data_IF_221905616380
#
_entry.id   IF_221905616380
#
_cell.length_a   1.000
_cell.length_b   1.000
_cell.length_c   1.000
_cell.angle_alpha   90.00
_cell.angle_beta   90.00
_cell.angle_gamma   90.00
#
_symmetry.space_group_name_H-M   'P 1'
#
loop_
_entity.id
_entity.type
_entity.pdbx_description
1 polymer ?
#
# COMPACT_ATOMS: atom_id res chain seq x y z
N UNK A 1 -10.40 30.09 -5.94
CA UNK A 1 -9.76 29.68 -6.66
C UNK A 1 -8.73 28.40 -5.79
N UNK A 2 -9.41 27.15 -6.27
CA UNK A 2 -8.90 25.67 -5.56
C UNK A 2 -7.24 25.82 -5.89
N UNK A 3 -6.74 25.45 -4.96
CA UNK A 3 -5.18 25.51 -4.85
C UNK A 3 -5.17 23.98 -5.38
N UNK A 4 -5.13 24.26 -6.69
CA UNK A 4 -4.48 22.48 -7.37
C UNK A 4 -2.78 21.97 -6.77
N UNK A 5 -3.27 20.98 -6.27
CA UNK A 5 -2.18 20.18 -5.64
C UNK A 5 -0.84 20.21 -6.67
N UNK A 6 0.58 20.70 -6.29
CA UNK A 6 1.73 20.85 -6.99
C UNK A 6 1.75 19.10 -8.09
N UNK A 7 2.29 19.17 -9.07
CA UNK A 7 2.19 18.07 -9.99
C UNK A 7 3.81 17.63 -10.06
N UNK A 8 4.45 16.37 -9.99
CA UNK A 8 5.44 16.32 -9.85
C UNK A 8 5.80 15.02 -11.17
N UNK A 9 6.80 15.15 -11.64
CA UNK A 9 7.25 14.35 -12.82
C UNK A 9 7.99 12.98 -12.04
N UNK A 10 7.21 11.37 -12.27
CA UNK A 10 8.23 10.48 -11.70
C UNK A 10 8.75 9.73 -12.92
N UNK A 11 9.81 9.03 -12.64
CA UNK A 11 10.46 8.28 -13.38
C UNK A 11 10.47 6.83 -13.05
N UNK A 12 10.08 6.02 -13.98
CA UNK A 12 10.20 5.18 -13.34
C UNK A 12 11.66 4.14 -13.95
N UNK A 13 12.12 3.94 -12.91
CA UNK A 13 14.14 3.47 -12.69
C UNK A 13 14.14 2.01 -12.87
N UNK A 14 13.38 1.42 -12.49
CA UNK A 14 13.24 -0.15 -12.34
C UNK A 14 11.90 -0.87 -12.30
N UNK A 15 11.90 -1.95 -13.36
CA UNK A 15 10.83 -3.09 -13.35
C UNK A 15 10.63 -4.41 -12.77
N UNK A 16 10.12 -4.68 -12.20
CA UNK A 16 10.32 -6.11 -11.72
C UNK A 16 9.49 -6.85 -11.47
N UNK A 17 8.54 -7.94 -11.61
CA UNK A 17 7.91 -9.09 -11.75
C UNK A 17 7.71 -9.43 -10.46
N UNK A 18 6.40 -9.51 -10.13
CA UNK A 18 6.18 -10.36 -8.80
C UNK A 18 4.92 -10.26 -8.58
N UNK A 19 3.96 -11.76 -9.50
CA UNK A 19 2.86 -11.73 -9.37
C UNK A 19 2.12 -11.89 -7.85
N UNK A 20 0.94 -11.41 -7.50
CA UNK A 20 0.31 -10.86 -8.74
C UNK A 20 0.74 -9.27 -9.15
N UNK A 21 1.64 -8.84 -8.79
CA UNK A 21 2.27 -7.73 -8.90
C UNK A 21 3.15 -6.99 -9.75
N UNK A 22 3.11 -5.77 -10.55
CA UNK A 22 4.21 -5.15 -10.80
C UNK A 22 4.69 -4.40 -9.71
N UNK A 23 6.57 -4.63 -9.66
CA UNK A 23 6.77 -3.22 -8.14
C UNK A 23 7.80 -2.41 -9.06
N UNK A 24 7.41 -1.63 -9.28
CA UNK A 24 8.48 -0.17 -10.07
C UNK A 24 9.37 0.56 -9.00
N UNK A 25 10.13 0.61 -8.76
CA UNK A 25 11.32 1.65 -9.03
C UNK A 25 10.97 2.91 -9.10
N UNK A 26 10.69 3.99 -8.54
CA UNK A 26 10.53 5.08 -9.18
C UNK A 26 11.59 6.37 -8.53
N UNK A 27 11.63 7.09 -9.24
CA UNK A 27 12.79 8.82 -8.82
C UNK A 27 12.07 9.80 -9.50
N UNK A 28 11.70 10.76 -7.56
CA UNK A 28 10.89 11.83 -8.08
C UNK A 28 11.75 12.85 -7.16
N UNK A 29 12.70 13.76 -7.39
CA UNK A 29 13.55 14.65 -6.66
C UNK A 29 12.63 15.44 -5.42
N UNK A 30 11.91 16.30 -6.69
CA UNK A 30 10.84 17.42 -6.10
C UNK A 30 9.86 16.52 -5.15
N UNK A 31 9.36 15.43 -5.29
CA UNK A 31 8.64 14.98 -4.17
C UNK A 31 9.18 14.04 -2.65
N UNK A 32 10.45 13.65 -3.38
CA UNK A 32 11.09 12.26 -2.68
C UNK A 32 12.52 12.82 -1.80
N UNK A 33 12.83 13.83 -2.42
CA UNK A 33 13.92 14.12 -2.58
C UNK A 33 14.25 14.75 -0.68
N UNK A 34 15.46 14.78 -0.40
CA UNK A 34 16.20 15.22 0.64
C UNK A 34 15.53 16.50 1.56
N UNK A 35 15.63 17.65 0.34
CA UNK A 35 14.87 18.72 0.67
C UNK A 35 13.48 19.39 0.92
N UNK A 36 12.55 17.80 0.48
CA UNK A 36 10.94 17.86 0.49
C UNK A 36 10.61 17.72 2.06
N UNK A 37 9.14 17.87 1.84
CA UNK A 37 8.44 17.19 3.07
C UNK A 37 8.62 15.85 3.08
N UNK A 38 8.56 15.46 4.40
CA UNK A 38 8.86 14.09 5.11
C UNK A 38 7.46 13.84 5.01
N UNK A 39 6.92 13.20 4.05
CA UNK A 39 5.28 12.14 3.83
C UNK A 39 5.76 10.89 4.76
N UNK A 40 4.22 11.49 5.60
CA UNK A 40 3.87 10.13 6.47
C UNK A 40 3.70 8.84 6.04
N UNK A 41 3.49 7.73 6.88
CA UNK A 41 3.57 5.94 6.95
C UNK A 41 2.34 6.58 5.98
N UNK A 42 2.31 5.36 4.94
CA UNK A 42 0.88 4.96 4.59
C UNK A 42 0.79 6.15 2.88
N UNK A 43 1.47 7.24 3.03
CA UNK A 43 1.26 8.18 1.96
C UNK A 43 1.41 7.78 0.91
N UNK A 44 0.29 8.18 -0.46
CA UNK A 44 0.10 7.87 -1.33
C UNK A 44 0.06 9.14 -2.49
N UNK A 45 0.34 8.77 -3.79
CA UNK A 45 0.12 9.06 -4.76
C UNK A 45 -1.04 9.41 -5.96
N UNK A 46 -1.09 9.79 -6.64
CA UNK A 46 -2.30 9.90 -8.04
C UNK A 46 -1.22 10.01 -8.96
N UNK A 47 -1.81 8.94 -9.39
CA UNK A 47 -0.68 8.80 -10.90
C UNK A 47 -1.88 8.96 -12.50
N UNK A 48 -1.22 9.66 -13.05
CA UNK A 48 -1.98 10.07 -14.30
C UNK A 48 -1.09 9.27 -15.46
N UNK A 49 -1.95 7.66 -15.80
CA UNK A 49 -1.22 7.04 -16.50
C UNK A 49 -2.09 7.32 -17.74
N UNK A 50 -1.28 7.49 -18.85
CA UNK A 50 -2.10 7.19 -20.27
C UNK A 50 -2.17 5.67 -20.99
N UNK A 51 -3.54 5.11 -21.18
CA UNK A 51 -3.94 4.32 -21.97
C UNK A 51 -5.36 4.27 -22.65
N UNK A 52 -4.94 3.72 -24.06
CA UNK A 52 -6.07 4.02 -25.26
C UNK A 52 -6.54 5.24 -25.59
N UNK A 53 -5.09 6.08 -25.21
CA UNK A 53 -5.54 7.58 -26.13
C UNK A 53 -6.32 8.46 -24.58
N UNK A 54 -6.53 7.77 -23.65
CA UNK A 54 -7.05 8.68 -22.45
C UNK A 54 -6.37 8.89 -20.88
N UNK A 55 -6.45 10.02 -20.09
CA UNK A 55 -5.82 9.48 -19.04
C UNK A 55 -6.53 9.23 -18.21
N UNK A 56 -6.13 8.12 -17.48
CA UNK A 56 -6.25 7.33 -16.23
C UNK A 56 -5.77 7.68 -14.76
N UNK A 57 -6.83 8.01 -13.71
CA UNK A 57 -6.41 8.28 -12.39
C UNK A 57 -6.30 7.37 -11.05
N UNK A 58 -4.99 7.15 -10.88
CA UNK A 58 -4.86 5.83 -10.12
C UNK A 58 -4.05 6.30 -8.88
N UNK A 59 -4.44 6.15 -7.49
CA UNK A 59 -3.90 6.44 -6.44
C UNK A 59 -2.74 5.00 -6.35
N UNK A 60 -1.41 5.32 -5.30
CA UNK A 60 -0.83 4.26 -4.96
C UNK A 60 0.25 4.49 -3.96
N UNK A 61 0.18 3.56 -2.97
CA UNK A 61 1.23 3.59 -2.24
C UNK A 61 2.44 3.82 -2.52
N UNK A 62 3.43 4.89 -1.70
CA UNK A 62 4.90 4.86 -2.06
C UNK A 62 5.35 4.19 -0.92
N UNK A 63 6.06 3.57 -0.99
CA UNK A 63 6.53 2.51 0.05
C UNK A 63 7.97 2.51 0.19
N UNK A 64 9.11 2.04 1.07
CA UNK A 64 10.34 2.18 1.12
C UNK A 64 11.40 3.87 0.64
N UNK A 65 10.50 4.49 1.21
CA UNK A 65 11.36 5.87 0.32
C UNK A 65 12.23 5.97 0.88
N UNK A 66 13.37 6.15 -0.06
CA UNK A 66 15.07 6.55 0.23
C UNK A 66 14.62 8.05 0.16
N UNK A 67 15.13 9.16 0.48
CA UNK A 67 15.21 10.32 0.85
C UNK A 67 16.74 11.10 -0.21
N UNK A 68 17.24 10.26 0.68
CA UNK A 68 19.18 10.66 -0.22
C UNK A 68 19.21 10.48 -1.80
N UNK A 69 18.42 9.10 -2.49
CA UNK A 69 18.17 8.84 -3.88
C UNK A 69 17.13 9.50 -4.32
N UNK A 70 16.28 10.15 -3.84
CA UNK A 70 14.66 10.50 -4.22
C UNK A 70 13.76 9.36 -4.77
N UNK A 71 13.74 8.19 -4.36
CA UNK A 71 13.21 6.78 -4.62
C UNK A 71 12.07 6.72 -3.69
N UNK A 72 11.18 5.71 -3.89
CA UNK A 72 10.24 4.98 -3.59
C UNK A 72 10.12 3.65 -4.82
N UNK A 73 9.14 2.56 -3.63
CA UNK A 73 8.51 1.41 -4.51
C UNK A 73 7.13 1.69 -5.00
N UNK A 74 6.65 1.46 -5.69
CA UNK A 74 5.02 1.37 -6.38
C UNK A 74 4.99 -0.08 -6.37
N UNK A 75 4.06 -0.84 -6.12
CA UNK A 75 3.02 -2.12 -6.58
C UNK A 75 2.04 -1.86 -6.92
N UNK A 76 1.82 -2.35 -8.27
CA UNK A 76 0.72 -2.40 -8.93
C UNK A 76 0.10 -3.70 -9.24
N UNK A 77 -1.12 -3.97 -8.48
CA UNK A 77 -2.14 -5.16 -8.60
C UNK A 77 -2.38 -5.53 -9.89
N UNK A 78 -1.91 -6.71 -10.42
CA UNK A 78 -2.94 -7.24 -11.37
C UNK A 78 -3.95 -8.07 -11.17
N UNK A 79 -4.55 -7.54 -11.75
CA UNK A 79 -6.61 -8.30 -11.45
C UNK A 79 -6.66 -8.34 -13.04
N UNK A 80 -7.89 -9.24 -13.14
CA UNK A 80 -8.74 -9.85 -14.09
C UNK A 80 -10.51 -9.01 -13.99
N UNK A 81 -10.96 -7.94 -14.97
CA UNK A 81 -10.65 -7.71 -15.65
C UNK A 81 -9.01 -6.21 -15.71
N UNK A 82 -8.70 -6.65 -16.24
CA UNK A 82 -7.23 -5.88 -16.40
C UNK A 82 -7.99 -4.24 -16.56
N UNK A 83 -7.65 -3.31 -15.65
CA UNK A 83 -7.57 -2.16 -15.64
C UNK A 83 -6.57 -1.47 -16.39
N UNK A 84 -6.62 -0.12 -16.37
CA UNK A 84 -5.64 0.76 -16.95
C UNK A 84 -4.17 0.51 -16.65
N UNK A 85 -3.96 1.12 -15.58
CA UNK A 85 -2.70 0.77 -14.60
C UNK A 85 -2.24 -0.68 -14.70
N UNK A 86 -2.88 -1.83 -14.67
CA UNK A 86 -2.24 -3.17 -14.68
C UNK A 86 -1.59 -3.25 -16.24
N UNK A 87 -2.55 -2.99 -17.08
CA UNK A 87 -2.28 -2.82 -18.75
C UNK A 87 -0.45 -1.57 -19.03
N UNK A 88 -0.91 -1.00 -18.35
CA UNK A 88 0.44 -0.09 -18.25
C UNK A 88 1.58 -0.37 -17.31
N UNK A 89 1.43 -1.16 -16.55
CA UNK A 89 2.65 -1.90 -15.65
C UNK A 89 3.34 -2.69 -16.21
N UNK A 90 2.47 -3.78 -16.94
CA UNK A 90 2.63 -4.96 -17.72
C UNK A 90 3.61 -4.59 -18.79
N UNK A 91 4.10 -3.46 -19.26
CA UNK A 91 5.01 -2.91 -20.56
C UNK A 91 5.32 -1.58 -19.95
N UNK A 92 5.47 -0.90 -19.23
CA UNK A 92 6.53 0.18 -18.42
C UNK A 92 8.15 -0.30 -18.79
N UNK A 93 8.46 0.49 -18.68
CA UNK A 93 10.15 0.42 -18.87
C UNK A 93 10.83 1.22 -17.88
N UNK A 94 11.82 1.02 -17.43
CA UNK A 94 12.71 2.38 -17.11
C UNK A 94 12.95 3.18 -18.07
N UNK A 95 12.73 4.42 -17.44
CA UNK A 95 13.04 5.55 -18.42
C UNK A 95 11.40 6.29 -18.95
N UNK A 96 10.43 5.45 -18.16
CA UNK A 96 9.15 6.14 -18.91
C UNK A 96 8.80 7.16 -17.39
N UNK A 97 8.37 8.37 -18.14
CA UNK A 97 7.38 9.24 -16.92
C UNK A 97 6.12 9.06 -17.07
N UNK A 98 5.57 9.42 -15.82
CA UNK A 98 4.30 9.68 -15.05
C UNK A 98 4.18 11.12 -14.62
N UNK A 99 3.23 11.75 -14.76
CA UNK A 99 2.72 12.72 -13.83
C UNK A 99 2.04 12.20 -12.55
N UNK A 100 2.14 12.55 -11.24
CA UNK A 100 2.00 12.28 -10.16
C UNK A 100 1.47 13.77 -9.09
N UNK A 101 0.66 13.86 -8.45
CA UNK A 101 -0.01 14.55 -7.15
C UNK A 101 -0.21 13.85 -6.02
N UNK A 102 0.29 14.68 -4.94
CA UNK A 102 -0.33 14.26 -3.43
C UNK A 102 -1.22 14.99 -3.43
N UNK A 103 -2.51 13.77 -3.10
CA UNK A 103 -3.69 14.66 -2.77
C UNK A 103 -4.51 14.55 -2.03
N UNK A 104 -4.09 15.31 -0.45
CA UNK A 104 -4.24 14.46 0.58
C UNK A 104 -3.22 13.56 1.49
N UNK A 105 -3.76 14.15 3.14
CA UNK A 105 -2.62 12.83 3.47
C UNK A 105 -3.61 11.44 4.28
N UNK A 106 -3.21 10.47 4.42
CA UNK A 106 -3.62 9.64 5.17
C UNK A 106 -3.83 9.83 6.71
N UNK A 107 -4.73 9.72 7.29
CA UNK A 107 -5.52 9.75 8.70
C UNK A 107 -4.61 8.74 9.66
N UNK A 108 -3.60 7.52 8.77
CA UNK A 108 -2.59 6.88 9.36
C UNK A 108 -2.07 7.23 10.79
N UNK A 109 -2.12 7.08 11.93
CA UNK A 109 -1.31 7.66 13.01
C UNK A 109 -0.69 6.19 13.82
N UNK A 110 0.78 6.06 13.93
CA UNK A 110 0.50 5.14 14.85
C UNK A 110 0.76 4.88 16.19
N UNK A 111 0.79 3.73 16.33
CA UNK A 111 0.20 3.16 17.48
C UNK A 111 1.34 3.56 18.75
N UNK A 112 0.92 3.34 19.74
CA UNK A 112 1.69 3.82 21.21
C UNK A 112 2.57 2.44 21.36
N UNK A 113 3.30 2.52 21.84
CA UNK A 113 4.82 0.91 22.13
C UNK A 113 3.72 0.31 22.98
N UNK A 114 3.22 -1.07 22.84
CA UNK A 114 2.70 -2.09 23.66
C UNK A 114 1.08 -1.89 23.17
N UNK A 115 0.72 -1.10 22.08
CA UNK A 115 -0.91 -1.30 21.40
C UNK A 115 -0.88 -2.71 20.77
N UNK A 116 -2.10 -3.45 21.00
CA UNK A 116 -2.26 -4.23 19.92
C UNK A 116 -2.98 -3.77 18.96
N UNK A 117 -2.53 -4.14 17.68
CA UNK A 117 -2.74 -3.40 16.12
C UNK A 117 -3.82 -4.44 15.42
N UNK A 118 -4.83 -4.09 15.13
CA UNK A 118 -5.51 -4.86 13.97
C UNK A 118 -5.61 -3.85 12.32
N UNK A 119 -4.96 -4.79 11.64
CA UNK A 119 -4.76 -4.06 10.32
C UNK A 119 -5.37 -4.94 9.07
N UNK A 120 -6.89 -4.32 8.26
CA UNK A 120 -7.60 -4.75 7.26
C UNK A 120 -7.83 -4.56 6.08
N UNK A 121 -7.60 -5.23 5.16
CA UNK A 121 -7.38 -5.11 3.72
C UNK A 121 -7.79 -6.00 2.88
N UNK A 122 -7.39 -5.94 1.14
CA UNK A 122 -7.34 -6.88 0.72
C UNK A 122 -5.80 -6.77 -0.62
N UNK A 123 -5.30 -7.47 -1.11
CA UNK A 123 -4.18 -7.09 -1.96
C UNK A 123 -4.05 -5.90 -2.43
N UNK A 124 -4.84 -4.98 -2.97
CA UNK A 124 -4.64 -3.74 -3.14
C UNK A 124 -4.30 -2.74 -2.54
N UNK A 125 -4.70 -2.72 -1.08
CA UNK A 125 -4.09 -2.19 0.33
C UNK A 125 -2.89 -2.69 0.78
N UNK A 126 -2.89 -3.74 0.75
CA UNK A 126 -1.13 -4.56 1.20
C UNK A 126 0.26 -3.70 1.46
N UNK A 127 0.57 -2.93 0.42
CA UNK A 127 1.55 -1.86 0.15
C UNK A 127 1.56 -0.81 1.42
N UNK A 128 0.11 -0.61 1.71
CA UNK A 128 0.11 0.61 2.69
C UNK A 128 -0.11 0.01 4.14
N UNK A 129 -0.48 -1.71 4.01
CA UNK A 129 -0.82 -2.07 5.78
C UNK A 129 0.74 -2.28 5.52
N UNK A 130 2.06 -2.58 4.75
CA UNK A 130 3.02 -3.40 4.92
C UNK A 130 3.95 -1.92 5.47
N UNK A 131 3.63 -0.92 4.95
CA UNK A 131 3.66 0.29 5.56
C UNK A 131 3.71 0.94 6.69
N UNK A 132 2.46 0.62 7.23
CA UNK A 132 1.90 0.95 8.21
C UNK A 132 2.00 0.20 9.58
N UNK A 133 2.71 -1.16 9.05
CA UNK A 133 3.42 -2.52 10.21
C UNK A 133 4.61 -2.07 10.76
N UNK A 134 5.46 -1.95 9.08
CA UNK A 134 7.07 -1.05 9.64
C UNK A 134 6.88 0.27 10.00
N UNK A 135 6.18 1.15 9.96
CA UNK A 135 6.40 2.46 10.97
C UNK A 135 5.92 2.35 12.25
N UNK A 136 5.27 1.55 12.80
CA UNK A 136 4.33 0.85 14.04
C UNK A 136 6.06 0.73 14.89
N UNK A 137 5.57 0.75 16.56
CA UNK A 137 7.09 0.43 17.29
C UNK A 137 6.92 -1.29 17.49
N UNK A 138 8.36 -1.37 17.82
CA UNK A 138 8.31 -2.90 17.45
C UNK A 138 7.71 -3.56 18.61
N UNK A 139 7.54 -3.29 19.84
CA UNK A 139 6.69 -3.50 20.71
C UNK A 139 5.28 -3.49 20.38
N UNK A 140 4.91 -3.00 19.84
CA UNK A 140 3.49 -3.10 19.47
C UNK A 140 2.99 -4.87 18.37
N UNK A 141 2.21 -5.66 18.84
CA UNK A 141 1.58 -7.15 18.24
C UNK A 141 0.72 -6.57 17.56
N UNK A 142 0.98 -7.01 15.97
CA UNK A 142 0.53 -6.65 14.82
C UNK A 142 -0.86 -8.05 14.30
N UNK A 143 -1.66 -7.83 14.11
CA UNK A 143 -2.43 -8.70 13.18
C UNK A 143 -3.13 -8.16 12.24
N UNK A 144 -2.74 -9.23 10.87
CA UNK A 144 -2.78 -8.55 9.76
C UNK A 144 -4.04 -9.62 8.85
N UNK A 145 -5.09 -8.88 8.79
CA UNK A 145 -6.51 -9.65 8.11
C UNK A 145 -6.39 -9.37 6.53
N UNK A 146 -6.44 -10.57 5.74
CA UNK A 146 -5.96 -9.60 4.17
C UNK A 146 -7.15 -10.87 3.48
N UNK A 147 -7.76 -9.74 2.58
CA UNK A 147 -8.77 -10.55 1.80
C UNK A 147 -7.72 -10.70 0.59
N UNK A 148 -7.62 -12.30 0.40
CA UNK A 148 -6.77 -12.63 -0.52
C UNK A 148 -6.73 -14.41 -0.37
N UNK A 149 -6.09 -14.69 -1.82
CA UNK A 149 -6.18 -16.22 -2.07
C UNK A 149 -5.49 -16.75 -0.72
N UNK A 150 -5.37 -18.49 -0.35
CA UNK A 150 -4.81 -18.74 0.63
C UNK A 150 -3.39 -19.05 0.11
N UNK A 151 -3.15 -18.70 -1.32
CA UNK A 151 -1.48 -18.83 -1.85
C UNK A 151 -1.23 -17.43 -2.28
N UNK A 152 0.52 -17.15 -2.36
CA UNK A 152 0.68 -16.09 -3.09
C UNK A 152 1.22 -15.17 -2.65
N UNK A 153 1.89 -14.28 -3.45
CA UNK A 153 2.86 -13.16 -2.66
C UNK A 153 2.22 -12.28 -2.12
N UNK A 154 2.18 -12.21 -1.18
CA UNK A 154 1.73 -10.19 -0.39
C UNK A 154 3.10 -9.87 0.25
N UNK A 155 2.82 -8.57 -0.20
CA UNK A 155 4.04 -7.48 -0.36
C UNK A 155 3.89 -6.90 1.77
N UNK A 156 4.25 -7.89 2.53
CA UNK A 156 3.75 -7.31 4.25
C UNK A 156 5.42 -6.82 4.58
N UNK A 157 5.27 -6.44 5.47
CA UNK A 157 6.53 -5.99 6.36
C UNK A 157 7.13 -7.05 6.93
N UNK A 158 8.83 -7.15 6.57
CA UNK A 158 9.68 -8.02 7.08
C UNK A 158 9.55 -8.78 8.78
N UNK A 159 8.49 -7.54 9.63
CA UNK A 159 8.58 -7.68 10.80
C UNK A 159 7.65 -8.78 10.95
N UNK A 160 8.36 -9.09 12.71
CA UNK A 160 6.70 -10.09 12.76
C UNK A 160 5.03 -9.69 13.17
N UNK A 161 4.45 -10.56 12.11
CA UNK A 161 3.00 -10.05 12.35
C UNK A 161 2.33 -11.53 11.84
N UNK A 162 1.18 -11.52 12.87
CA UNK A 162 0.00 -12.69 12.43
C UNK A 162 -0.58 -11.82 11.55
N UNK A 163 -0.43 -13.25 10.25
CA UNK A 163 -0.89 -12.84 9.06
C UNK A 163 -2.96 -13.66 9.02
N UNK A 164 -3.73 -13.29 8.71
CA UNK A 164 -5.28 -14.35 8.46
C UNK A 164 -5.13 -13.64 6.81
N UNK A 165 -5.01 -14.96 6.51
CA UNK A 165 -5.93 -14.88 4.64
C UNK A 165 -7.16 -15.22 5.20
N UNK A 166 -8.12 -14.33 4.56
CA UNK A 166 -9.67 -14.32 4.11
C UNK A 166 -10.02 -14.59 2.32
N UNK A 167 -10.52 -15.92 2.02
CA UNK A 167 -10.79 -15.95 0.90
C UNK A 167 -11.80 -14.79 -0.11
N UNK A 168 -11.32 -13.81 -0.76
CA UNK A 168 -12.31 -12.76 -1.42
C UNK A 168 -13.54 -13.25 -1.81
N UNK A 169 -14.11 -14.68 -2.22
CA UNK A 169 -15.00 -15.54 -2.70
C UNK A 169 -16.06 -15.46 -1.20
N UNK A 170 -15.84 -15.58 0.06
CA UNK A 170 -16.19 -16.02 0.82
C UNK A 170 -17.56 -14.53 1.15
N UNK A 171 -18.74 -14.64 1.47
CA UNK A 171 -19.31 -13.84 2.12
C UNK A 171 -18.77 -12.91 3.04
N UNK A 172 -19.86 -11.64 3.33
CA UNK A 172 -19.69 -11.01 3.89
C UNK A 172 -19.82 -11.49 5.55
N UNK A 173 -20.67 -12.34 5.73
CA UNK A 173 -20.95 -12.63 7.01
C UNK A 173 -19.53 -13.47 7.52
N UNK A 174 -18.91 -14.31 6.19
CA UNK A 174 -18.40 -15.57 6.60
C UNK A 174 -16.93 -15.08 6.68
N UNK A 175 -16.70 -13.52 6.46
CA UNK A 175 -15.27 -12.60 6.53
C UNK A 175 -15.79 -12.34 7.97
N UNK A 176 -16.61 -11.52 8.56
CA UNK A 176 -16.99 -11.00 9.45
C UNK A 176 -16.83 -12.08 10.30
N UNK A 177 -17.35 -13.15 10.51
CA UNK A 177 -16.91 -14.63 11.52
C UNK A 177 -16.07 -15.11 11.38
N UNK A 178 -14.95 -15.48 10.35
CA UNK A 178 -13.82 -15.29 10.57
C UNK A 178 -12.91 -14.24 11.21
N UNK A 179 -13.19 -12.83 10.68
CA UNK A 179 -12.51 -11.79 11.89
C UNK A 179 -12.61 -11.89 13.22
N UNK A 180 -14.01 -12.14 13.72
CA UNK A 180 -14.38 -12.31 14.84
C UNK A 180 -13.42 -12.99 15.84
N UNK A 181 -13.55 -14.60 14.89
CA UNK A 181 -13.41 -16.33 15.66
C UNK A 181 -11.22 -16.36 16.12
N UNK A 182 -11.26 -15.13 14.99
CA UNK A 182 -9.85 -15.11 15.37
C UNK A 182 -9.60 -13.68 15.97
N UNK A 183 -9.92 -13.01 16.27
CA UNK A 183 -9.51 -11.90 17.14
C UNK A 183 -9.88 -12.06 18.53
N UNK A 184 -10.97 -13.27 18.92
CA UNK A 184 -11.02 -13.33 20.03
C UNK A 184 -10.72 -14.91 20.43
N UNK A 185 -10.43 -15.80 19.44
CA UNK A 185 -9.92 -17.01 20.09
C UNK A 185 -8.19 -17.20 20.59
N UNK A 186 -7.78 -15.66 20.53
CA UNK A 186 -6.61 -15.79 21.01
C UNK A 186 -6.11 -14.35 21.73
N UNK A 187 -6.85 -13.72 22.18
CA UNK A 187 -6.90 -12.20 22.89
C UNK A 187 -7.46 -12.63 24.20
N UNK A 188 -8.32 -13.75 24.32
CA UNK A 188 -9.26 -13.59 25.76
C UNK A 188 -10.68 -12.36 25.29
N UNK A 189 -10.51 -11.50 26.70
CA UNK A 189 -11.24 -9.84 26.96
C UNK A 189 -9.89 -8.77 26.46
N UNK A 190 -9.09 -9.29 25.82
CA UNK A 190 -7.47 -8.07 25.62
C UNK A 190 -8.53 -7.58 24.47
N UNK A 191 -9.12 -6.30 24.64
CA UNK A 191 -9.19 -4.87 23.71
C UNK A 191 -8.67 -5.06 22.93
N UNK A 192 -8.59 -4.72 21.49
CA UNK A 192 -7.95 -3.84 19.89
C UNK A 192 -7.64 -2.31 21.17
N UNK A 193 -6.36 -1.93 20.53
CA UNK A 193 -5.93 -0.61 20.78
C UNK A 193 -5.77 -0.12 19.78
N UNK A 194 -5.57 -0.58 18.68
CA UNK A 194 -5.72 0.16 17.65
C UNK A 194 -5.93 -0.65 16.08
N UNK A 195 -6.67 0.64 15.44
CA UNK A 195 -7.24 -0.46 13.61
C UNK A 195 -7.21 0.62 12.84
N UNK A 196 -6.87 -0.11 11.47
CA UNK A 196 -6.38 0.25 10.78
C UNK A 196 -7.19 -0.30 9.42
N UNK A 197 -8.06 -0.21 8.33
CA UNK A 197 -8.78 -0.55 7.21
C UNK A 197 -8.48 0.32 6.21
#
# INVERSE_FOLDING_TARGET
>A
KALRAPEHKLTVTGVRELAPYTELTVHCPSLLGANTAILPPTAWARMWIQQGGRQHQRAYTLTRINREHATAIILVLHHEPSGPASRWAKRVKPGATVSVQMMGGTSYRPPSPGDRMLLVGDQASAPALADAVAASPTSSPATVVMLAPEAGFLPLAARDHRLIRVNPEVSEEKLLAAVDRTLWADTGDLALDWVFI
#
